data_IF_893882775394
#
_entry.id   IF_893882775394
#
_cell.length_a   1.000
_cell.length_b   1.000
_cell.length_c   1.000
_cell.angle_alpha   90.00
_cell.angle_beta   90.00
_cell.angle_gamma   90.00
#
_symmetry.space_group_name_H-M   'P 1'
#
loop_
_entity.id
_entity.type
_entity.pdbx_description
1 polymer ?
#
# COMPACT_ATOMS: atom_id res chain seq x y z
N UNK A 1 -41.01 11.82 -5.50
CA UNK A 1 -39.77 10.69 -4.75
C UNK A 1 -38.78 11.19 -5.16
N UNK A 2 -38.10 11.75 -4.19
CA UNK A 2 -36.57 12.52 -4.07
C UNK A 2 -35.71 11.14 -4.06
N UNK A 3 -35.23 10.25 -5.72
CA UNK A 3 -34.14 9.56 -4.90
C UNK A 3 -32.96 9.93 -4.91
N UNK A 4 -32.47 10.37 -3.64
CA UNK A 4 -30.98 10.03 -2.58
C UNK A 4 -30.83 8.58 -3.06
N UNK A 5 -29.71 9.57 -4.33
CA UNK A 5 -28.51 8.88 -4.55
C UNK A 5 -27.29 8.60 -3.35
N UNK A 6 -27.61 7.55 -2.58
CA UNK A 6 -27.02 7.52 -1.49
C UNK A 6 -25.52 6.98 -2.47
N UNK A 7 -24.66 7.98 -2.82
CA UNK A 7 -23.35 7.19 -3.66
C UNK A 7 -22.43 6.96 -2.21
N UNK A 8 -23.08 6.28 -1.92
CA UNK A 8 -21.85 5.60 -0.69
C UNK A 8 -20.40 4.92 -1.66
N UNK A 9 -19.37 5.67 -1.33
CA UNK A 9 -18.19 5.99 -1.77
C UNK A 9 -17.79 3.84 -1.64
N UNK A 10 -17.26 3.59 -2.29
CA UNK A 10 -16.73 2.30 -2.09
C UNK A 10 -15.93 1.70 -0.59
N UNK A 11 -16.71 1.43 0.56
CA UNK A 11 -15.43 1.25 2.21
C UNK A 11 -14.23 0.63 1.70
N UNK A 12 -13.37 1.50 1.89
CA UNK A 12 -12.05 0.60 1.44
C UNK A 12 -11.49 -0.28 3.09
N UNK A 13 -12.29 -0.19 3.78
CA UNK A 13 -12.36 -1.23 5.36
C UNK A 13 -12.15 0.19 6.67
N UNK A 14 -11.85 -0.85 7.61
CA UNK A 14 -12.04 -0.27 8.38
C UNK A 14 -10.78 0.48 9.35
N UNK A 15 -10.77 1.62 9.90
CA UNK A 15 -9.68 1.97 10.57
C UNK A 15 -9.01 1.36 11.68
N UNK A 16 -7.84 0.87 11.25
CA UNK A 16 -7.63 -0.21 13.03
C UNK A 16 -7.57 0.62 14.34
N UNK A 17 -7.76 1.89 14.27
CA UNK A 17 -8.07 3.08 15.29
C UNK A 17 -9.06 3.13 16.34
N UNK A 18 -10.47 3.83 15.42
CA UNK A 18 -11.71 3.54 15.54
C UNK A 18 -12.36 2.98 15.71
N UNK A 19 -12.43 1.85 14.17
CA UNK A 19 -13.40 0.80 13.67
C UNK A 19 -14.11 1.86 13.02
N UNK A 20 -13.95 3.04 12.32
CA UNK A 20 -14.93 3.22 11.20
C UNK A 20 -14.06 3.26 9.92
N UNK A 21 -15.19 3.03 9.07
CA UNK A 21 -15.37 3.32 7.73
C UNK A 21 -14.53 3.95 7.43
N UNK A 22 -13.47 3.60 6.46
CA UNK A 22 -12.27 4.26 5.42
C UNK A 22 -12.75 4.61 4.27
N UNK A 23 -12.78 5.47 3.32
CA UNK A 23 -13.25 5.85 1.86
C UNK A 23 -11.90 6.54 1.65
N UNK A 24 -11.21 6.30 0.03
CA UNK A 24 -10.80 6.52 -0.70
C UNK A 24 -11.14 6.67 -2.47
N UNK A 25 -10.22 7.49 -3.37
CA UNK A 25 -10.95 6.87 -4.74
C UNK A 25 -10.91 5.94 -4.73
N UNK A 26 -11.79 5.57 -5.71
CA UNK A 26 -11.65 4.37 -6.67
C UNK A 26 -10.53 3.87 -7.39
N UNK A 27 -10.16 5.03 -7.90
CA UNK A 27 -8.97 4.98 -9.06
C UNK A 27 -7.33 4.37 -8.58
N UNK A 28 -7.16 4.50 -7.10
CA UNK A 28 -6.15 4.35 -6.42
C UNK A 28 -5.98 2.89 -5.48
N UNK A 29 -5.21 2.35 -6.31
CA UNK A 29 -5.22 0.96 -5.41
C UNK A 29 -3.92 0.75 -3.87
N UNK A 30 -3.23 2.09 -3.91
CA UNK A 30 -2.83 2.42 -2.58
C UNK A 30 -2.47 3.42 -2.29
N UNK A 31 -2.40 3.89 -1.08
CA UNK A 31 -1.87 5.28 -0.56
C UNK A 31 -1.80 5.73 0.69
N UNK A 32 -2.06 6.67 1.02
CA UNK A 32 -2.18 7.59 2.80
C UNK A 32 -3.33 8.05 2.60
N UNK A 33 -3.99 7.86 3.51
CA UNK A 33 -5.43 8.86 3.70
C UNK A 33 -5.53 8.79 5.40
N UNK A 34 -6.23 9.84 5.46
CA UNK A 34 -6.86 10.03 6.70
C UNK A 34 -8.05 9.35 7.38
N UNK A 35 -8.45 9.30 8.66
CA UNK A 35 -9.37 8.63 9.07
C UNK A 35 -10.59 9.95 8.98
N UNK A 36 -11.48 10.58 8.58
CA UNK A 36 -12.39 11.19 8.65
C UNK A 36 -12.94 11.13 9.92
N UNK A 37 -12.50 10.01 11.09
CA UNK A 37 -13.36 10.19 12.50
C UNK A 37 -12.33 10.20 13.77
N UNK A 38 -11.30 10.01 13.14
CA UNK A 38 -10.25 10.53 14.53
C UNK A 38 -9.29 11.20 13.74
N UNK A 39 -9.06 11.54 12.83
CA UNK A 39 -7.82 12.15 12.12
C UNK A 39 -6.24 11.43 11.93
N UNK A 40 -6.60 9.57 12.44
CA UNK A 40 -5.47 8.86 12.34
C UNK A 40 -5.03 8.86 11.04
N UNK A 41 -3.44 9.13 10.52
CA UNK A 41 -2.84 8.85 9.18
C UNK A 41 -2.53 7.74 9.26
N UNK A 42 -3.30 6.97 8.19
CA UNK A 42 -3.46 5.95 7.11
C UNK A 42 -2.70 5.42 6.24
N UNK A 43 -2.48 4.23 5.90
CA UNK A 43 -2.10 3.60 4.55
C UNK A 43 -2.91 2.63 4.62
N UNK A 44 -3.71 2.77 2.47
CA UNK A 44 -4.32 1.59 2.60
C UNK A 44 -3.62 0.74 1.27
N UNK A 45 -4.12 -0.44 1.27
CA UNK A 45 -3.82 -1.46 0.09
C UNK A 45 -5.32 -1.93 -0.77
N UNK A 46 -5.95 -1.87 -1.73
CA UNK A 46 -6.53 -2.24 -2.09
C UNK A 46 -6.58 -3.47 -3.33
N UNK A 47 -7.19 -4.67 -3.01
CA UNK A 47 -6.55 -5.92 -4.07
C UNK A 47 -8.38 -6.45 -4.49
N UNK A 48 -8.79 -7.18 -5.15
CA UNK A 48 -10.04 -7.37 -5.87
C UNK A 48 -11.41 -6.80 -5.48
N UNK A 49 -11.00 -5.92 -4.78
CA UNK A 49 -12.41 -5.12 -4.39
C UNK A 49 -12.54 -5.18 -3.34
N UNK A 50 -11.51 -5.50 -2.19
CA UNK A 50 -11.31 -5.63 -0.86
C UNK A 50 -10.27 -4.30 -0.76
N UNK A 51 -10.30 -3.94 0.30
CA UNK A 51 -9.19 -2.92 1.00
C UNK A 51 -8.49 -2.99 2.25
N UNK A 52 -7.23 -3.28 2.54
CA UNK A 52 -6.65 -3.40 4.14
C UNK A 52 -6.45 -1.79 4.45
N UNK A 53 -6.39 -1.95 5.68
CA UNK A 53 -5.94 -0.05 6.17
C UNK A 53 -4.76 -0.71 7.18
N UNK A 54 -4.25 0.48 6.77
CA UNK A 54 -2.23 -0.18 8.03
C UNK A 54 -2.15 1.60 8.60
N UNK A 55 -1.65 1.21 9.87
CA UNK A 55 -1.52 2.46 10.47
C UNK A 55 -0.68 3.11 9.66
N UNK A 56 -0.03 4.29 9.08
CA UNK A 56 0.75 5.14 8.45
C UNK A 56 2.14 4.56 8.83
N UNK A 57 2.66 4.81 10.08
CA UNK A 57 3.81 4.48 10.90
C UNK A 57 4.49 3.16 10.85
N UNK A 58 3.21 2.04 10.84
CA UNK A 58 3.86 0.87 10.35
C UNK A 58 4.03 0.65 8.69
N UNK A 59 2.77 1.05 8.12
CA UNK A 59 3.54 0.84 6.72
C UNK A 59 4.38 1.60 6.26
N UNK A 60 4.99 2.77 6.78
CA UNK A 60 5.93 3.53 6.10
C UNK A 60 7.54 2.80 6.71
N UNK A 61 7.12 2.30 7.84
CA UNK A 61 9.04 1.50 8.20
C UNK A 61 8.68 0.35 7.61
N UNK A 62 7.66 -0.41 7.06
CA UNK A 62 7.62 -1.96 5.92
C UNK A 62 7.95 -1.29 4.12
N UNK A 63 7.44 -0.42 4.18
CA UNK A 63 7.61 0.40 2.61
C UNK A 63 9.14 0.75 2.35
N UNK A 64 9.60 1.52 3.53
CA UNK A 64 11.01 1.92 3.05
C UNK A 64 11.86 0.82 3.11
N UNK A 65 11.69 -0.61 3.95
CA UNK A 65 12.06 -1.46 4.29
C UNK A 65 12.15 -2.08 2.23
N UNK A 66 10.98 -2.39 2.22
CA UNK A 66 11.07 -3.10 1.07
C UNK A 66 11.53 -2.19 -0.45
N UNK A 67 11.60 -0.70 -0.79
CA UNK A 67 12.24 -0.17 -1.08
C UNK A 67 13.59 0.07 -1.21
N UNK A 68 14.01 -0.45 -0.20
CA UNK A 68 15.78 -0.40 0.27
C UNK A 68 16.58 -1.71 -0.11
N UNK A 69 15.53 -2.84 0.07
CA UNK A 69 16.09 -4.07 -0.67
C UNK A 69 16.07 -4.60 -1.75
N UNK A 70 15.13 -3.99 -2.54
CA UNK A 70 14.66 -3.92 -3.72
C UNK A 70 15.61 -2.94 -4.78
N UNK A 71 15.93 -1.68 -4.54
CA UNK A 71 16.92 -0.58 -4.63
C UNK A 71 18.16 -1.43 -4.53
N UNK A 72 18.64 -2.00 -3.82
CA UNK A 72 20.01 -2.53 -3.29
C UNK A 72 20.08 -3.52 -4.57
N UNK A 73 18.95 -4.50 -4.78
CA UNK A 73 19.02 -5.30 -6.12
C UNK A 73 19.32 -5.33 -7.23
N UNK A 74 18.46 -3.88 -7.76
CA UNK A 74 19.01 -3.28 -8.51
C UNK A 74 20.12 -2.25 -9.07
N UNK A 75 20.78 -2.15 -8.11
CA UNK A 75 22.09 -1.25 -7.70
C UNK A 75 21.79 0.61 -8.15
N UNK A 76 20.27 0.55 -7.75
CA UNK A 76 19.94 2.26 -7.74
C UNK A 76 19.45 3.01 -6.22
N UNK A 77 19.14 3.95 -6.23
CA UNK A 77 19.01 4.54 -4.89
C UNK A 77 17.66 3.91 -4.93
N UNK A 78 16.75 4.19 -3.26
CA UNK A 78 15.41 4.01 -2.76
C UNK A 78 14.78 5.19 -3.23
N UNK A 79 15.10 6.20 -3.41
CA UNK A 79 14.43 7.69 -3.88
C UNK A 79 13.95 7.48 -5.12
N UNK A 80 14.95 6.59 -6.28
CA UNK A 80 14.95 6.83 -7.72
C UNK A 80 13.66 5.73 -7.48
N UNK A 81 14.20 4.78 -7.31
CA UNK A 81 13.00 3.48 -7.33
C UNK A 81 11.62 3.89 -6.88
N UNK A 82 11.35 4.98 -6.23
CA UNK A 82 10.39 5.10 -5.74
C UNK A 82 9.09 5.79 -6.23
N UNK A 83 10.57 7.13 -7.38
CA UNK A 83 10.12 7.70 -8.36
C UNK A 83 9.66 7.18 -9.49
N UNK A 84 10.34 6.18 -9.36
CA UNK A 84 9.84 5.23 -10.91
C UNK A 84 10.11 3.90 -10.88
N UNK A 85 8.88 3.21 -10.43
CA UNK A 85 8.40 2.22 -10.54
C UNK A 85 9.33 1.15 -11.56
N UNK A 86 8.99 1.89 -13.14
CA UNK A 86 9.45 1.02 -14.08
C UNK A 86 10.97 0.47 -13.93
N UNK A 87 11.42 1.02 -12.84
CA UNK A 87 12.96 0.00 -12.39
C UNK A 87 12.44 -1.16 -11.84
N UNK A 88 11.53 -1.50 -12.19
CA UNK A 88 11.43 -3.03 -11.76
C UNK A 88 11.44 -3.99 -12.86
N UNK A 89 11.00 -3.67 -14.00
CA UNK A 89 11.66 -3.69 -15.37
C UNK A 89 12.38 -4.26 -15.98
N UNK A 90 13.74 -3.89 -15.36
CA UNK A 90 14.60 -4.60 -14.96
C UNK A 90 15.17 -5.72 -14.83
N UNK A 91 14.53 -6.53 -13.85
CA UNK A 91 14.62 -7.40 -13.18
C UNK A 91 14.10 -8.70 -14.52
N UNK A 92 15.00 -9.46 -14.91
CA UNK A 92 14.03 -10.70 -15.32
C UNK A 92 13.34 -10.96 -14.94
N UNK A 93 12.61 -12.44 -15.09
CA UNK A 93 11.57 -12.55 -14.56
C UNK A 93 11.64 -13.78 -13.63
N UNK A 94 13.09 -14.48 -13.60
CA UNK A 94 13.80 -15.19 -12.53
C UNK A 94 14.24 -14.37 -11.31
N UNK A 95 14.84 -13.14 -11.87
CA UNK A 95 15.57 -12.45 -10.48
C UNK A 95 14.47 -12.02 -9.92
N UNK A 96 13.47 -11.56 -10.47
CA UNK A 96 12.13 -10.76 -10.02
C UNK A 96 11.39 -11.90 -8.52
N UNK A 97 11.22 -13.27 -9.23
CA UNK A 97 10.77 -13.97 -8.20
C UNK A 97 10.91 -14.51 -7.22
N UNK A 98 12.83 -14.61 -7.56
CA UNK A 98 13.65 -15.36 -6.32
C UNK A 98 13.85 -13.45 -5.24
N UNK A 99 14.10 -12.50 -5.89
CA UNK A 99 13.69 -11.17 -4.82
C UNK A 99 11.94 -11.27 -3.79
N UNK A 100 11.31 -11.62 -4.71
CA UNK A 100 10.15 -11.85 -4.37
C UNK A 100 9.69 -13.10 -3.26
N UNK A 101 10.05 -13.68 -3.40
CA UNK A 101 9.96 -14.79 -2.35
C UNK A 101 11.11 -15.07 -1.14
N UNK A 102 12.49 -14.08 -1.16
CA UNK A 102 13.39 -13.21 -0.25
C UNK A 102 12.11 -12.62 0.37
N UNK A 103 11.62 -11.54 0.01
CA UNK A 103 11.03 -10.67 0.61
C UNK A 103 9.92 -11.09 1.54
N UNK A 104 9.27 -12.12 0.75
CA UNK A 104 8.10 -13.27 1.89
C UNK A 104 8.72 -13.62 2.83
N UNK A 105 9.97 -14.11 2.97
CA UNK A 105 10.62 -14.73 4.35
C UNK A 105 10.71 -13.86 4.91
N UNK A 106 11.58 -12.72 4.66
CA UNK A 106 11.88 -11.72 5.22
C UNK A 106 11.14 -11.14 6.40
N UNK A 107 9.99 -11.30 5.42
CA UNK A 107 8.44 -10.53 6.18
C UNK A 107 7.76 -11.41 7.06
N UNK A 108 7.92 -12.46 6.66
CA UNK A 108 7.26 -13.25 7.60
C UNK A 108 8.06 -13.66 9.01
N UNK A 109 9.61 -13.23 9.14
CA UNK A 109 10.12 -13.58 9.80
C UNK A 109 10.00 -12.57 11.02
N UNK A 110 9.14 -11.47 10.64
CA UNK A 110 9.32 -10.05 11.29
C UNK A 110 8.33 -10.02 11.86
#
# INVERSE_FOLDING_TARGET
>A
MTTSSDSREPALGLCPQCGAEVAAEPSQYFGDVDCRHCQAPLWFLQQDGTAQVYERSWAAGRIAWLLARTARELGVASAELAANSSLLERLDSIAFVELLMELESELDSR
#
